data_IF_988581105925
#
_entry.id   IF_988581105925
#
_cell.length_a   1.000
_cell.length_b   1.000
_cell.length_c   1.000
_cell.angle_alpha   90.00
_cell.angle_beta   90.00
_cell.angle_gamma   90.00
#
_symmetry.space_group_name_H-M   'P 1'
#
loop_
_entity.id
_entity.type
_entity.pdbx_description
1 polymer ?
#
# COMPACT_ATOMS: atom_id res chain seq x y z
N UNK A 1 -8.73 54.65 -25.66
CA UNK A 1 -8.69 53.36 -25.44
C UNK A 1 -9.59 52.87 -24.27
N UNK A 2 -10.70 52.31 -24.73
CA UNK A 2 -11.31 51.43 -23.61
C UNK A 2 -11.48 50.39 -23.12
N UNK A 3 -10.84 50.14 -22.00
CA UNK A 3 -10.38 48.23 -21.42
C UNK A 3 -11.67 48.21 -21.26
N UNK A 4 -11.78 46.64 -21.24
CA UNK A 4 -13.67 45.91 -20.57
C UNK A 4 -13.04 45.81 -19.27
N UNK A 5 -14.63 46.25 -18.86
CA UNK A 5 -14.98 45.93 -17.56
C UNK A 5 -15.03 44.47 -17.02
N UNK A 6 -14.31 43.42 -16.76
CA UNK A 6 -14.02 41.71 -16.11
C UNK A 6 -14.88 41.65 -15.15
N UNK A 7 -15.58 42.59 -13.94
CA UNK A 7 -15.72 42.02 -12.64
C UNK A 7 -17.64 41.80 -12.72
N UNK A 8 -18.39 42.46 -13.50
CA UNK A 8 -19.74 42.19 -13.92
C UNK A 8 -20.34 40.70 -14.11
N UNK A 9 -19.52 40.13 -15.08
CA UNK A 9 -20.05 38.68 -15.49
C UNK A 9 -19.83 37.47 -14.25
N UNK A 10 -18.88 38.04 -13.80
CA UNK A 10 -18.64 36.24 -12.24
C UNK A 10 -19.58 36.65 -11.30
N UNK A 11 -20.21 38.05 -10.85
CA UNK A 11 -20.90 38.23 -10.04
C UNK A 11 -22.41 37.64 -10.22
N UNK A 12 -22.41 38.10 -11.99
CA UNK A 12 -23.98 37.36 -12.36
C UNK A 12 -24.50 35.97 -12.59
N UNK A 13 -22.92 35.13 -12.91
CA UNK A 13 -22.72 33.69 -12.71
C UNK A 13 -23.06 32.99 -11.42
N UNK A 14 -23.14 33.74 -9.88
CA UNK A 14 -22.53 33.39 -8.53
C UNK A 14 -24.20 33.68 -8.34
N UNK A 15 -25.11 34.64 -8.75
CA UNK A 15 -25.97 35.03 -8.27
C UNK A 15 -27.10 33.96 -8.62
N UNK A 16 -26.69 33.65 -10.48
CA UNK A 16 -27.60 32.74 -11.16
C UNK A 16 -27.69 31.47 -10.92
N UNK A 17 -26.00 30.91 -10.13
CA UNK A 17 -26.35 29.21 -9.46
C UNK A 17 -26.80 29.39 -7.78
N UNK A 18 -26.59 30.53 -7.08
CA UNK A 18 -27.67 30.44 -6.14
C UNK A 18 -28.88 30.36 -6.33
N UNK A 19 -29.59 31.19 -7.48
CA UNK A 19 -31.02 30.84 -7.71
C UNK A 19 -31.52 29.65 -7.94
N UNK A 20 -30.58 28.66 -9.25
CA UNK A 20 -31.14 27.49 -9.50
C UNK A 20 -30.82 26.65 -8.21
N UNK A 21 -30.04 26.85 -7.79
CA UNK A 21 -29.83 25.74 -6.24
C UNK A 21 -30.80 25.99 -5.18
N UNK A 22 -31.51 27.02 -5.09
CA UNK A 22 -32.50 28.16 -4.18
C UNK A 22 -33.84 27.02 -4.80
N UNK A 23 -33.95 26.76 -6.30
CA UNK A 23 -35.32 26.69 -7.12
C UNK A 23 -35.09 25.09 -6.67
N UNK A 24 -33.93 24.15 -7.26
CA UNK A 24 -33.89 22.84 -7.05
C UNK A 24 -34.15 22.17 -5.64
N UNK A 25 -33.49 23.21 -4.08
CA UNK A 25 -34.03 22.85 -3.11
C UNK A 25 -35.98 23.04 -2.85
N UNK A 26 -36.11 24.18 -3.29
CA UNK A 26 -37.40 24.28 -2.77
C UNK A 26 -38.71 23.80 -3.82
N UNK A 27 -38.23 23.78 -4.89
CA UNK A 27 -38.96 23.07 -6.19
C UNK A 27 -38.91 21.56 -6.39
N UNK A 28 -38.36 20.45 -5.53
CA UNK A 28 -38.63 19.50 -5.48
C UNK A 28 -39.46 18.87 -4.38
N UNK A 29 -40.70 18.97 -4.81
CA UNK A 29 -41.53 17.79 -3.80
C UNK A 29 -40.79 16.51 -4.00
N UNK A 30 -40.55 16.29 -2.08
CA UNK A 30 -39.75 14.97 -1.91
C UNK A 30 -40.80 14.12 -2.02
N UNK A 31 -41.49 13.76 -3.46
CA UNK A 31 -42.77 12.26 -3.27
C UNK A 31 -41.96 11.38 -2.68
N UNK A 32 -42.37 10.18 -2.60
CA UNK A 32 -41.70 9.38 -1.63
C UNK A 32 -41.58 8.19 -2.89
N UNK A 33 -40.25 8.19 -2.87
CA UNK A 33 -39.43 6.98 -3.99
C UNK A 33 -40.61 5.73 -3.72
N UNK A 34 -41.24 5.67 -4.43
CA UNK A 34 -41.94 4.34 -5.08
C UNK A 34 -40.82 3.50 -5.47
N UNK A 35 -40.66 2.68 -4.42
CA UNK A 35 -39.90 1.47 -5.10
C UNK A 35 -40.10 0.35 -5.87
N UNK A 36 -40.14 0.35 -7.42
CA UNK A 36 -40.28 -0.16 -8.32
C UNK A 36 -39.63 -1.91 -8.50
N UNK A 37 -39.13 -1.79 -7.11
CA UNK A 37 -38.21 -3.13 -7.68
C UNK A 37 -38.08 -3.30 -5.63
N UNK A 38 -38.71 -4.16 -5.23
CA UNK A 38 -38.60 -5.51 -3.89
C UNK A 38 -37.75 -6.37 -4.03
N UNK A 39 -35.96 -5.97 -3.33
CA UNK A 39 -35.28 -7.49 -3.49
C UNK A 39 -35.55 -8.21 -1.50
N UNK A 40 -35.89 -9.14 -1.41
CA UNK A 40 -35.54 -9.94 -0.14
C UNK A 40 -34.71 -11.39 -0.56
N UNK A 41 -33.92 -11.03 0.60
CA UNK A 41 -33.19 -12.22 0.97
C UNK A 41 -33.00 -12.86 1.92
N UNK A 42 -33.23 -13.80 2.19
CA UNK A 42 -33.08 -14.43 3.64
C UNK A 42 -32.16 -15.68 3.59
N UNK A 43 -31.19 -15.47 4.57
CA UNK A 43 -30.36 -17.36 4.48
C UNK A 43 -30.77 -17.70 6.45
N UNK A 44 -31.51 -18.61 6.06
CA UNK A 44 -32.06 -19.83 7.46
C UNK A 44 -31.18 -20.92 7.42
N UNK A 45 -31.75 -21.22 8.86
CA UNK A 45 -30.66 -22.68 8.62
C UNK A 45 -31.13 -23.72 7.61
N UNK A 46 -32.53 -23.55 7.42
CA UNK A 46 -33.37 -24.40 6.46
C UNK A 46 -32.49 -24.36 4.50
N UNK A 47 -31.75 -23.08 4.21
CA UNK A 47 -30.96 -22.89 3.35
C UNK A 47 -31.58 -21.39 2.76
N UNK A 48 -31.69 -21.29 1.10
CA UNK A 48 -31.47 -19.74 0.98
C UNK A 48 -32.75 -19.39 -0.13
N UNK A 49 -33.10 -18.37 0.39
CA UNK A 49 -34.95 -18.15 -0.54
C UNK A 49 -34.40 -16.48 -1.25
N UNK A 50 -34.27 -15.99 -1.87
CA UNK A 50 -33.99 -15.03 -2.79
C UNK A 50 -35.15 -14.63 -3.81
N UNK A 51 -35.44 -13.41 -3.96
CA UNK A 51 -36.61 -13.20 -4.70
C UNK A 51 -36.35 -11.57 -4.65
N UNK A 52 -36.12 -11.33 -5.89
CA UNK A 52 -36.09 -10.06 -6.93
C UNK A 52 -37.06 -9.97 -7.97
N UNK A 53 -38.12 -8.74 -7.91
CA UNK A 53 -38.92 -8.43 -8.84
C UNK A 53 -38.71 -6.94 -9.13
N UNK A 54 -39.12 -6.53 -10.01
CA UNK A 54 -38.96 -5.45 -10.87
C UNK A 54 -40.14 -5.34 -12.03
N UNK A 55 -40.64 -3.88 -12.03
CA UNK A 55 -42.35 -3.85 -12.44
C UNK A 55 -43.56 -3.36 -12.11
N UNK A 56 -44.04 -2.60 -12.89
CA UNK A 56 -45.14 -1.48 -12.51
C UNK A 56 -46.59 -2.48 -13.03
N UNK A 57 -46.93 -2.58 -11.79
CA UNK A 57 -48.71 -2.58 -11.54
C UNK A 57 -49.48 -3.67 -12.45
N UNK A 58 -48.97 -4.72 -12.87
CA UNK A 58 -50.02 -5.82 -12.80
C UNK A 58 -49.58 -7.18 -12.67
N UNK A 59 -49.18 -7.84 -11.80
CA UNK A 59 -48.92 -9.26 -11.66
C UNK A 59 -49.72 -9.50 -10.56
N UNK A 60 -49.82 -11.00 -10.32
CA UNK A 60 -51.37 -11.49 -9.65
C UNK A 60 -51.27 -11.61 -8.70
N UNK A 61 -51.87 -10.89 -7.29
CA UNK A 61 -51.39 -11.02 -5.79
C UNK A 61 -50.87 -11.95 -5.32
N UNK A 62 -49.45 -11.43 -4.92
CA UNK A 62 -49.03 -11.88 -4.10
C UNK A 62 -49.54 -12.29 -2.90
N UNK A 63 -49.41 -13.18 -1.40
CA UNK A 63 -49.84 -12.70 -0.27
C UNK A 63 -49.15 -11.81 -0.05
N UNK A 64 -49.58 -11.04 0.81
CA UNK A 64 -48.67 -9.92 1.44
C UNK A 64 -47.93 -10.36 2.23
N UNK A 65 -46.93 -9.72 2.38
CA UNK A 65 -45.73 -10.20 2.79
C UNK A 65 -46.10 -10.18 4.38
N UNK A 66 -45.52 -11.06 5.04
CA UNK A 66 -45.95 -11.40 6.60
C UNK A 66 -44.86 -10.29 7.06
N UNK A 67 -45.88 -9.45 7.97
CA UNK A 67 -44.76 -8.26 9.03
C UNK A 67 -44.00 -9.16 9.48
N UNK A 68 -42.40 -9.15 8.90
CA UNK A 68 -41.23 -9.98 10.08
C UNK A 68 -41.74 -9.20 11.43
N UNK A 69 -42.07 -10.66 12.31
CA UNK A 69 -42.36 -10.55 13.87
C UNK A 69 -40.74 -9.90 14.23
N UNK A 70 -41.02 -9.12 15.19
CA UNK A 70 -40.37 -8.36 15.54
C UNK A 70 -39.08 -9.43 16.51
N UNK A 71 -38.27 -9.67 16.48
CA UNK A 71 -37.22 -10.68 16.78
C UNK A 71 -36.94 -9.98 18.36
N UNK A 72 -36.93 -10.71 19.14
CA UNK A 72 -37.06 -9.97 20.74
C UNK A 72 -35.60 -9.70 21.07
N UNK A 73 -35.62 -8.44 21.07
CA UNK A 73 -34.60 -7.83 21.73
C UNK A 73 -33.50 -8.19 22.44
N UNK A 74 -32.22 -8.83 21.81
CA UNK A 74 -31.44 -9.34 22.59
C UNK A 74 -31.14 -8.75 23.80
N UNK A 75 -30.71 -9.38 25.27
CA UNK A 75 -30.73 -8.61 26.74
C UNK A 75 -29.56 -8.00 26.03
N UNK A 76 -29.06 -6.97 26.69
CA UNK A 76 -28.04 -6.23 26.69
C UNK A 76 -26.65 -7.10 27.26
N UNK A 77 -25.73 -6.84 26.58
CA UNK A 77 -24.58 -7.54 26.84
C UNK A 77 -24.56 -7.08 27.96
N UNK A 78 -23.20 -8.47 28.93
CA UNK A 78 -23.35 -8.47 30.47
C UNK A 78 -21.97 -6.84 30.59
N UNK A 79 -22.26 -6.31 31.16
CA UNK A 79 -20.95 -4.82 31.34
C UNK A 79 -19.78 -5.99 31.27
N UNK A 80 -18.83 -4.91 30.30
CA UNK A 80 -17.23 -5.45 30.93
C UNK A 80 -16.18 -5.19 31.98
N UNK A 81 -15.98 -6.72 32.08
CA UNK A 81 -15.57 -6.88 33.40
C UNK A 81 -14.18 -5.73 33.51
N UNK A 82 -14.29 -4.65 34.25
CA UNK A 82 -12.51 -3.75 33.98
C UNK A 82 -11.83 -4.61 33.98
N UNK A 83 -10.59 -4.14 33.05
CA UNK A 83 -8.97 -4.66 33.07
C UNK A 83 -8.06 -4.72 34.58
N UNK A 84 -7.76 -6.22 34.75
CA UNK A 84 -7.22 -5.99 35.74
C UNK A 84 -5.90 -4.98 35.68
N UNK A 85 -5.77 -4.36 37.18
CA UNK A 85 -4.70 -3.44 37.46
C UNK A 85 -2.94 -4.07 36.76
N UNK A 86 -2.92 -2.85 36.28
CA UNK A 86 -1.21 -2.89 35.40
C UNK A 86 -0.72 -3.30 36.87
N UNK A 87 0.43 -4.25 36.18
CA UNK A 87 1.15 -4.56 36.75
C UNK A 87 2.86 -3.99 37.13
N UNK A 88 2.89 -3.56 38.54
CA UNK A 88 3.86 -2.46 38.78
C UNK A 88 5.07 -2.93 38.10
N UNK A 89 5.87 -1.69 37.33
CA UNK A 89 7.03 -1.66 37.02
C UNK A 89 7.75 -2.40 37.69
N UNK A 90 9.30 -3.22 37.53
CA UNK A 90 10.07 -3.84 37.93
C UNK A 90 11.33 -2.63 38.65
N UNK A 91 11.49 -2.77 39.46
CA UNK A 91 12.29 -2.05 40.23
C UNK A 91 13.69 -1.81 38.79
N UNK A 92 14.19 -0.32 39.02
CA UNK A 92 15.14 0.07 37.93
C UNK A 92 16.27 -0.78 38.54
N UNK A 93 17.42 -1.46 37.27
CA UNK A 93 18.17 -2.25 37.67
C UNK A 93 19.45 -1.31 38.34
N UNK A 94 19.87 -1.92 39.81
CA UNK A 94 20.99 -1.58 40.09
C UNK A 94 22.27 -0.83 39.31
N UNK A 95 22.64 0.42 39.58
CA UNK A 95 23.88 1.08 38.78
C UNK A 95 25.54 -0.06 38.87
N UNK A 96 25.68 -0.17 37.28
CA UNK A 96 26.60 -1.21 37.38
C UNK A 96 28.22 -0.24 38.13
N UNK A 97 28.79 -1.28 38.69
CA UNK A 97 30.16 -0.78 39.11
C UNK A 97 30.92 0.03 38.45
N UNK A 98 31.29 0.90 38.78
CA UNK A 98 32.20 1.46 37.77
C UNK A 98 33.60 0.88 36.97
N UNK A 99 33.89 0.65 36.33
CA UNK A 99 34.93 0.18 35.24
C UNK A 99 36.13 0.27 35.84
N UNK A 100 36.96 -0.70 36.25
CA UNK A 100 38.48 -0.50 37.18
C UNK A 100 39.38 0.40 35.95
N UNK A 101 39.99 1.28 36.68
CA UNK A 101 40.92 2.38 35.85
C UNK A 101 42.17 1.73 35.45
N UNK A 102 42.32 1.71 33.84
CA UNK A 102 43.46 1.20 32.70
C UNK A 102 44.54 1.33 34.05
N UNK A 103 45.35 0.58 33.70
CA UNK A 103 46.85 0.64 34.16
C UNK A 103 47.48 1.89 33.26
N UNK A 104 48.64 2.41 34.05
CA UNK A 104 49.59 3.30 33.74
C UNK A 104 50.07 2.92 32.24
N UNK A 105 50.57 3.42 31.20
CA UNK A 105 50.92 2.89 29.91
C UNK A 105 52.50 2.65 30.25
N UNK A 106 52.82 1.59 29.85
CA UNK A 106 54.51 1.31 30.23
C UNK A 106 55.59 2.49 28.97
N UNK A 107 56.53 2.60 29.75
CA UNK A 107 57.23 3.66 29.06
C UNK A 107 57.87 3.04 27.87
N UNK A 108 57.51 4.04 26.53
CA UNK A 108 58.40 3.37 25.04
C UNK A 108 59.51 2.96 25.46
N UNK A 109 59.83 2.08 24.67
CA UNK A 109 61.45 1.58 24.51
C UNK A 109 62.50 2.47 24.23
N UNK A 110 63.47 2.81 24.01
CA UNK A 110 64.31 3.31 23.38
C UNK A 110 64.68 3.22 21.83
N UNK A 111 64.86 3.77 20.87
CA UNK A 111 64.39 3.82 19.21
C UNK A 111 65.57 2.54 18.41
N UNK A 112 65.45 1.77 18.07
CA UNK A 112 66.09 0.45 17.54
C UNK A 112 67.66 1.39 16.74
N UNK A 113 68.71 0.57 17.26
CA UNK A 113 69.91 0.99 16.40
C UNK A 113 69.54 1.02 14.66
N UNK A 114 70.30 2.04 14.07
CA UNK A 114 69.83 1.70 12.76
C UNK A 114 70.30 0.93 11.88
N UNK A 115 69.98 0.06 10.90
CA UNK A 115 70.23 -1.22 10.05
C UNK A 115 71.39 -0.74 9.26
N UNK A 116 72.18 -1.56 8.94
CA UNK A 116 73.11 -1.23 7.92
C UNK A 116 72.72 -1.52 6.44
N UNK A 117 73.29 -0.52 5.80
CA UNK A 117 73.25 -0.19 4.11
C UNK A 117 72.73 -1.95 3.53
N UNK A 118 71.82 -1.86 2.51
CA UNK A 118 71.92 -3.62 1.83
C UNK A 118 72.99 -3.07 0.88
N UNK A 119 74.02 -4.31 0.47
CA UNK A 119 74.63 -4.07 -0.86
C UNK A 119 73.77 -3.79 -1.92
N UNK A 120 75.21 -3.72 -3.01
CA UNK A 120 74.52 -3.24 -4.13
C UNK A 120 74.08 -4.76 -4.98
N UNK A 121 72.64 -4.59 -5.82
CA UNK A 121 72.17 -5.84 -6.07
C UNK A 121 72.98 -6.15 -7.38
N UNK A 122 73.35 -7.16 -7.95
CA UNK A 122 74.13 -7.72 -9.06
C UNK A 122 73.29 -7.95 -10.70
N UNK A 123 73.51 -7.03 -11.66
CA UNK A 123 73.19 -7.35 -12.58
C UNK A 123 72.21 -8.75 -12.91
N UNK A 124 71.10 -9.19 -13.27
CA UNK A 124 70.86 -10.05 -13.71
C UNK A 124 70.91 -10.08 -14.91
N UNK A 125 71.67 -11.25 -15.74
CA UNK A 125 71.59 -11.87 -17.17
C UNK A 125 70.32 -11.78 -17.92
N UNK A 126 70.57 -11.78 -19.38
CA UNK A 126 69.30 -10.96 -20.24
C UNK A 126 69.05 -12.44 -20.34
N UNK A 127 67.39 -13.04 -20.54
CA UNK A 127 67.34 -14.23 -21.08
C UNK A 127 67.20 -14.50 -22.60
N UNK A 128 67.84 -16.01 -22.69
CA UNK A 128 67.61 -16.05 -24.25
C UNK A 128 66.67 -16.47 -24.79
N UNK A 129 65.74 -16.36 -26.21
CA UNK A 129 64.81 -16.71 -26.36
C UNK A 129 65.03 -18.12 -27.49
N UNK A 130 63.13 -18.31 -26.54
CA UNK A 130 63.19 -19.97 -26.91
C UNK A 130 63.01 -20.45 -28.08
N UNK A 131 63.55 -21.45 -28.75
CA UNK A 131 62.85 -21.74 -30.47
C UNK A 131 61.21 -21.93 -30.67
N UNK A 132 61.01 -21.56 -31.50
CA UNK A 132 59.54 -22.29 -31.61
C UNK A 132 59.42 -23.39 -32.43
N UNK A 133 57.77 -24.19 -31.87
CA UNK A 133 57.72 -25.30 -32.22
C UNK A 133 57.53 -25.66 -33.89
N UNK A 134 57.81 -26.96 -33.99
CA UNK A 134 57.42 -27.09 -35.38
C UNK A 134 55.86 -27.71 -35.48
N UNK A 135 55.33 -27.27 -37.48
CA UNK A 135 53.92 -27.58 -37.44
C UNK A 135 53.57 -29.09 -37.58
N UNK A 136 52.35 -29.36 -36.80
CA UNK A 136 51.87 -30.64 -36.24
C UNK A 136 51.42 -30.98 -37.61
N UNK A 137 51.36 -32.30 -38.00
CA UNK A 137 50.61 -32.98 -39.35
C UNK A 137 49.42 -33.42 -39.00
N UNK A 138 48.57 -33.52 -39.59
CA UNK A 138 47.00 -34.56 -39.57
C UNK A 138 47.32 -35.57 -39.67
N UNK A 139 46.61 -36.41 -38.72
CA UNK A 139 47.04 -38.06 -38.59
C UNK A 139 45.70 -38.27 -39.01
N UNK A 140 45.43 -39.48 -40.31
CA UNK A 140 44.20 -39.57 -40.20
C UNK A 140 43.94 -41.17 -39.34
N UNK A 141 42.80 -40.84 -38.95
CA UNK A 141 41.87 -41.48 -37.70
C UNK A 141 41.78 -43.68 -38.37
N UNK A 142 42.24 -44.04 -37.02
CA UNK A 142 42.38 -45.14 -36.88
C UNK A 142 40.97 -45.86 -36.47
N UNK A 143 40.47 -47.17 -36.86
CA UNK A 143 38.43 -47.34 -36.79
C UNK A 143 38.94 -47.53 -35.10
N UNK A 144 37.62 -47.36 -34.66
CA UNK A 144 37.33 -47.41 -33.38
C UNK A 144 36.76 -49.10 -33.15
N UNK A 145 36.92 -49.50 -32.12
CA UNK A 145 36.79 -50.50 -31.84
C UNK A 145 35.17 -50.89 -30.86
N UNK A 146 34.35 -51.68 -31.67
CA UNK A 146 32.70 -51.65 -31.57
C UNK A 146 32.35 -51.82 -30.01
N UNK A 147 31.87 -50.45 -29.55
CA UNK A 147 31.61 -50.61 -28.35
C UNK A 147 30.03 -51.10 -27.71
N UNK A 148 30.54 -52.17 -26.79
CA UNK A 148 29.00 -52.43 -25.84
C UNK A 148 28.42 -51.78 -25.42
N UNK A 149 26.88 -51.93 -25.85
CA UNK A 149 25.78 -51.18 -25.85
C UNK A 149 25.43 -50.66 -23.98
N UNK A 150 25.76 -49.14 -23.90
CA UNK A 150 25.60 -49.40 -22.43
C UNK A 150 23.73 -48.57 -22.12
N UNK A 151 23.68 -48.99 -20.57
CA UNK A 151 22.25 -48.68 -20.18
C UNK A 151 21.45 -47.88 -20.59
N UNK A 152 20.10 -47.75 -21.13
CA UNK A 152 19.63 -46.53 -21.64
C UNK A 152 19.32 -45.85 -20.13
N UNK A 153 19.09 -44.62 -20.15
CA UNK A 153 19.32 -43.46 -18.87
C UNK A 153 17.82 -43.44 -19.11
N UNK A 154 17.22 -43.47 -17.85
CA UNK A 154 16.27 -43.32 -17.07
C UNK A 154 15.69 -41.43 -17.58
N UNK A 155 14.64 -41.18 -18.04
CA UNK A 155 14.09 -39.55 -18.19
C UNK A 155 14.30 -39.00 -16.88
N UNK A 156 15.49 -37.81 -16.75
CA UNK A 156 15.45 -37.18 -16.03
C UNK A 156 14.23 -35.62 -15.67
N UNK A 157 13.66 -35.74 -15.10
CA UNK A 157 12.50 -34.33 -15.31
C UNK A 157 13.84 -33.40 -15.67
N UNK A 158 13.66 -32.14 -16.49
CA UNK A 158 14.29 -31.28 -16.59
C UNK A 158 13.15 -30.19 -16.11
N UNK A 159 13.02 -29.41 -15.05
CA UNK A 159 12.77 -28.35 -14.46
C UNK A 159 13.18 -27.28 -15.10
N UNK A 160 12.02 -26.66 -16.10
CA UNK A 160 12.19 -25.93 -16.93
C UNK A 160 11.52 -24.42 -15.92
N UNK A 161 12.98 -23.52 -15.78
CA UNK A 161 13.10 -22.29 -15.40
C UNK A 161 11.44 -21.67 -15.58
N UNK A 162 10.84 -21.75 -14.49
CA UNK A 162 9.47 -20.67 -14.49
C UNK A 162 10.04 -19.43 -14.67
N UNK A 163 9.39 -18.60 -15.66
CA UNK A 163 9.91 -17.06 -16.40
C UNK A 163 8.53 -16.23 -15.28
N UNK A 164 8.63 -15.74 -14.37
CA UNK A 164 7.88 -15.02 -13.27
C UNK A 164 7.96 -13.54 -13.75
N UNK A 165 6.75 -12.92 -14.09
CA UNK A 165 6.80 -11.33 -15.00
C UNK A 165 6.92 -10.68 -13.07
N UNK A 166 8.29 -9.35 -13.26
CA UNK A 166 8.46 -8.86 -12.30
C UNK A 166 7.50 -8.36 -11.70
N UNK A 167 6.57 -8.52 -10.27
CA UNK A 167 6.12 -7.70 -10.09
C UNK A 167 6.27 -6.49 -9.46
N UNK A 168 5.42 -5.48 -10.50
CA UNK A 168 5.31 -4.53 -9.69
C UNK A 168 4.00 -4.04 -8.87
N UNK A 169 5.02 -3.48 -7.93
CA UNK A 169 3.82 -2.66 -7.06
C UNK A 169 2.92 -1.71 -7.65
N UNK A 170 1.85 -1.93 -7.07
CA UNK A 170 0.88 -1.09 -7.83
C UNK A 170 0.81 0.70 -7.17
N UNK A 171 1.20 1.15 -8.02
CA UNK A 171 1.85 2.78 -7.57
C UNK A 171 0.54 3.06 -6.98
N UNK A 172 0.66 3.69 -5.39
CA UNK A 172 -0.38 4.25 -4.44
C UNK A 172 -1.18 5.26 -5.34
N UNK A 173 -2.71 5.01 -5.15
CA UNK A 173 -3.35 6.24 -6.05
C UNK A 173 -2.69 7.12 -5.48
N UNK A 174 -2.54 8.44 -6.50
CA UNK A 174 -2.58 9.83 -6.16
C UNK A 174 -3.81 10.27 -5.88
N UNK A 175 -4.39 10.26 -4.91
CA UNK A 175 -5.08 11.33 -4.64
C UNK A 175 -5.36 12.70 -5.40
N UNK A 176 -5.53 13.00 -6.52
CA UNK A 176 -5.65 14.05 -6.61
C UNK A 176 -6.51 15.20 -5.77
N UNK A 177 -6.27 16.09 -5.86
CA UNK A 177 -6.64 17.37 -5.36
C UNK A 177 -7.23 18.29 -5.90
N UNK A 178 -7.54 17.96 -7.25
CA UNK A 178 -7.53 18.58 -8.50
C UNK A 178 -9.30 18.52 -8.57
N UNK A 179 -10.17 18.34 -7.52
CA UNK A 179 -11.31 18.36 -7.31
C UNK A 179 -11.78 18.88 -5.96
N UNK A 180 -10.89 19.03 -4.98
CA UNK A 180 -11.58 19.61 -3.71
C UNK A 180 -11.95 20.67 -3.43
N UNK A 181 -13.37 21.33 -3.50
CA UNK A 181 -13.62 22.63 -2.85
C UNK A 181 -12.12 22.91 -1.93
N UNK A 182 -11.59 24.64 -1.69
CA UNK A 182 -10.38 24.61 -0.84
C UNK A 182 -11.36 24.53 0.44
N UNK A 183 -10.36 24.35 1.17
CA UNK A 183 -10.83 23.60 2.21
C UNK A 183 -11.49 24.99 3.39
N UNK A 184 -10.97 26.35 2.92
CA UNK A 184 -11.41 27.24 3.40
C UNK A 184 -13.12 27.65 3.10
N UNK A 185 -13.43 27.19 1.81
CA UNK A 185 -14.74 27.25 1.03
C UNK A 185 -15.73 26.35 1.63
N UNK A 186 -14.85 25.61 2.13
CA UNK A 186 -15.93 24.49 2.50
C UNK A 186 -16.28 25.05 3.94
N UNK A 187 -15.56 25.37 5.10
CA UNK A 187 -15.58 26.26 6.38
C UNK A 187 -16.32 27.29 6.34
N UNK A 188 -16.16 28.49 4.91
CA UNK A 188 -17.25 29.46 5.24
C UNK A 188 -18.37 28.68 5.05
N UNK A 189 -18.87 27.88 4.19
CA UNK A 189 -20.00 27.57 3.31
C UNK A 189 -20.55 27.01 4.79
N UNK A 190 -20.29 25.97 5.62
CA UNK A 190 -20.62 25.60 6.95
C UNK A 190 -21.07 27.11 7.74
N UNK A 191 -19.80 27.94 8.47
CA UNK A 191 -19.62 29.09 9.75
C UNK A 191 -20.49 29.77 9.01
N UNK A 192 -20.53 30.51 7.49
CA UNK A 192 -21.86 31.96 7.39
C UNK A 192 -23.21 31.54 7.78
N UNK A 193 -23.66 30.60 7.53
CA UNK A 193 -25.24 30.80 7.54
C UNK A 193 -25.49 30.36 9.42
N UNK A 194 -24.59 29.91 9.78
CA UNK A 194 -24.79 29.72 11.48
C UNK A 194 -24.19 31.10 11.96
N UNK A 195 -23.64 31.46 11.89
CA UNK A 195 -23.69 33.11 12.35
C UNK A 195 -24.69 33.69 12.04
N UNK A 196 -25.56 33.77 10.80
CA UNK A 196 -26.57 34.23 10.43
C UNK A 196 -27.65 34.46 11.61
N UNK A 197 -27.68 32.66 11.28
CA UNK A 197 -28.95 31.98 11.67
C UNK A 197 -29.01 33.02 13.62
N UNK A 198 -28.01 32.27 14.38
CA UNK A 198 -27.95 33.21 15.83
C UNK A 198 -27.86 34.57 16.02
N UNK A 199 -27.66 35.39 14.27
CA UNK A 199 -27.99 37.15 14.64
C UNK A 199 -29.21 37.06 14.75
N UNK A 200 -29.79 36.50 13.85
CA UNK A 200 -31.38 36.45 13.86
C UNK A 200 -31.93 36.44 14.55
N UNK A 201 -31.28 34.94 15.45
CA UNK A 201 -32.14 34.82 16.88
C UNK A 201 -31.63 35.32 17.41
N UNK A 202 -30.73 36.13 18.04
CA UNK A 202 -30.21 37.42 18.91
C UNK A 202 -31.05 38.55 18.70
N UNK A 203 -31.89 38.41 17.27
CA UNK A 203 -32.50 39.95 17.17
C UNK A 203 -33.89 40.14 17.70
N UNK A 204 -34.27 39.05 18.19
CA UNK A 204 -35.40 38.58 19.18
C UNK A 204 -35.62 38.70 20.14
#
# INVERSE_FOLDING_TARGET
MHGPEPTRSAAAGRVLALVTLTFTLVGIPVAPAQADACAYASTGPDGTDAVAVAGSLSWPTFPPCSEPTPTPTPPPPPKPTPPPPEPTPPPPPEPKPPAPTPPAPRPEPPPPAPRPAPPRPTPTPTPTPRPSPPPVRPQVPEPAPSATPAPTPTPRPSLSPVHYPRHRAARPPQRSSRGATSPLVFVLLITVPAVVAVAALRAR
#
